data_IF_539649151814
#
_entry.id   IF_539649151814
#
_cell.length_a   1.000
_cell.length_b   1.000
_cell.length_c   1.000
_cell.angle_alpha   90.00
_cell.angle_beta   90.00
_cell.angle_gamma   90.00
#
_symmetry.space_group_name_H-M   'P 1'
#
loop_
_entity.id
_entity.type
_entity.pdbx_description
1 polymer ?
#
# COMPACT_ATOMS: atom_id res chain seq x y z
N UNK A 1 11.70 -18.70 23.12
CA UNK A 1 11.14 -17.86 22.85
C UNK A 1 9.55 -18.37 22.62
N UNK A 2 8.88 -17.83 23.72
CA UNK A 2 7.14 -18.74 24.30
C UNK A 2 6.15 -17.58 23.08
N UNK A 3 6.22 -18.35 22.08
CA UNK A 3 4.69 -17.73 21.24
C UNK A 3 3.65 -18.24 21.64
N UNK A 4 3.27 -18.38 22.19
CA UNK A 4 2.03 -18.50 23.22
C UNK A 4 0.55 -17.85 23.09
N UNK A 5 -0.22 -18.22 22.80
CA UNK A 5 -0.97 -17.17 21.83
C UNK A 5 -1.38 -15.85 23.36
N UNK A 6 -1.54 -16.42 24.54
CA UNK A 6 -1.33 -15.56 26.07
C UNK A 6 -0.61 -14.65 26.02
N UNK A 7 0.54 -15.07 26.05
CA UNK A 7 1.81 -13.92 25.63
C UNK A 7 1.54 -12.67 24.52
N UNK A 8 1.31 -13.00 23.46
CA UNK A 8 0.71 -12.06 22.33
C UNK A 8 -0.31 -11.44 22.56
N UNK A 9 -1.38 -11.99 23.06
CA UNK A 9 -2.16 -11.41 23.45
C UNK A 9 -2.08 -10.63 24.74
N UNK A 10 -1.24 -10.11 25.90
CA UNK A 10 -0.95 -9.71 26.48
C UNK A 10 0.01 -8.67 26.26
N UNK A 11 0.86 -8.89 25.34
CA UNK A 11 1.36 -7.69 24.60
C UNK A 11 0.38 -6.37 24.07
N UNK A 12 -0.71 -6.89 23.63
CA UNK A 12 -1.65 -5.75 22.46
C UNK A 12 -2.40 -5.30 23.56
N UNK A 13 -2.42 -5.95 24.59
CA UNK A 13 -3.10 -5.16 26.20
C UNK A 13 -2.62 -4.13 26.63
N UNK A 14 -1.59 -4.68 27.04
CA UNK A 14 -0.68 -4.23 28.13
C UNK A 14 0.77 -3.83 27.38
N UNK A 15 0.88 -2.96 26.24
CA UNK A 15 1.95 -2.69 25.30
C UNK A 15 3.51 -2.46 26.21
N UNK A 16 3.26 -1.78 26.86
CA UNK A 16 4.76 -0.98 27.66
C UNK A 16 5.14 -2.37 28.15
N UNK A 17 4.86 -3.50 28.73
CA UNK A 17 5.34 -4.29 29.54
C UNK A 17 5.46 -5.79 28.29
N UNK A 18 5.33 -5.71 27.56
CA UNK A 18 5.08 -6.54 26.15
C UNK A 18 6.26 -5.93 25.24
N UNK A 19 6.84 -4.70 25.10
CA UNK A 19 7.96 -4.48 24.17
C UNK A 19 9.31 -4.15 25.16
N UNK A 20 9.63 -4.37 25.70
CA UNK A 20 11.14 -4.76 26.52
C UNK A 20 11.43 -5.64 25.74
N UNK A 21 10.92 -6.59 25.93
CA UNK A 21 12.21 -8.11 25.55
C UNK A 21 11.86 -8.48 24.33
N UNK A 22 11.20 -8.46 23.46
CA UNK A 22 10.45 -9.04 22.22
C UNK A 22 10.82 -8.17 20.61
N UNK A 23 10.99 -6.46 21.35
CA UNK A 23 10.88 -5.01 20.02
C UNK A 23 11.95 -5.90 19.09
N UNK A 24 11.71 -6.15 18.02
CA UNK A 24 13.12 -6.36 17.14
C UNK A 24 12.35 -5.92 15.73
N UNK A 25 13.50 -5.72 14.99
CA UNK A 25 13.26 -5.04 13.38
C UNK A 25 12.88 -6.09 13.15
N UNK A 26 13.20 -7.49 13.00
CA UNK A 26 12.83 -8.46 12.58
C UNK A 26 11.75 -9.21 12.77
N UNK A 27 10.74 -8.98 14.20
CA UNK A 27 9.75 -8.90 14.81
C UNK A 27 8.57 -8.59 13.77
N UNK A 28 9.03 -7.01 13.81
CA UNK A 28 8.12 -6.45 13.01
C UNK A 28 8.37 -6.26 11.25
N UNK A 29 9.31 -6.66 10.32
CA UNK A 29 9.72 -7.07 9.56
C UNK A 29 8.30 -8.58 9.11
N UNK A 30 8.53 -9.06 10.20
CA UNK A 30 7.64 -10.66 9.98
C UNK A 30 6.34 -10.35 10.11
N UNK A 31 5.92 -9.69 11.55
CA UNK A 31 4.60 -8.90 10.88
C UNK A 31 4.28 -8.39 9.85
N UNK A 32 4.90 -7.55 9.32
CA UNK A 32 4.62 -6.31 8.35
C UNK A 32 4.66 -7.33 7.15
N UNK A 33 5.56 -8.54 7.02
CA UNK A 33 5.31 -9.37 5.61
C UNK A 33 3.97 -10.37 5.83
N UNK A 34 3.62 -10.71 6.74
CA UNK A 34 2.30 -11.49 7.09
C UNK A 34 1.29 -10.60 6.80
N UNK A 35 1.11 -9.29 7.08
CA UNK A 35 0.47 -8.47 6.63
C UNK A 35 -0.10 -8.38 5.22
N UNK A 36 0.93 -7.78 4.45
CA UNK A 36 1.16 -8.13 2.76
C UNK A 36 0.78 -9.34 2.43
N UNK A 37 0.97 -10.86 3.24
CA UNK A 37 0.39 -11.83 2.41
C UNK A 37 -1.04 -12.14 2.60
N UNK A 38 -1.21 -11.56 4.25
CA UNK A 38 -2.91 -11.53 4.36
C UNK A 38 -3.94 -10.95 3.34
N UNK A 39 -3.02 -9.45 3.45
CA UNK A 39 -4.06 -8.62 2.93
C UNK A 39 -3.69 -8.99 0.90
N UNK A 40 -2.71 -9.50 0.07
CA UNK A 40 -2.74 -9.80 -0.79
C UNK A 40 -3.71 -11.08 -1.17
N UNK A 41 -3.98 -11.75 -0.58
CA UNK A 41 -5.27 -13.29 -0.29
C UNK A 41 -6.39 -12.31 -0.10
N UNK A 42 -6.84 -11.93 0.53
CA UNK A 42 -8.18 -11.36 0.83
C UNK A 42 -8.31 -10.87 -0.23
N UNK A 43 -7.57 -9.91 -0.80
CA UNK A 43 -8.19 -9.08 -2.13
C UNK A 43 -8.51 -9.91 -2.86
N UNK A 44 -7.18 -11.04 -3.35
CA UNK A 44 -8.01 -12.12 -4.38
C UNK A 44 -8.79 -12.93 -4.31
N UNK A 45 -8.95 -13.12 -3.00
CA UNK A 45 -10.68 -14.07 -2.44
C UNK A 45 -11.60 -12.89 -2.88
N UNK A 46 -11.57 -11.73 -2.57
CA UNK A 46 -12.90 -10.86 -2.81
C UNK A 46 -13.08 -9.96 -4.07
N UNK A 47 -11.66 -10.43 -4.98
CA UNK A 47 -11.69 -10.40 -6.53
C UNK A 47 -12.52 -11.44 -7.64
N UNK A 48 -12.48 -12.46 -6.82
CA UNK A 48 -13.38 -13.56 -7.56
C UNK A 48 -14.54 -13.51 -6.78
N UNK A 49 -15.17 -13.43 -5.85
CA UNK A 49 -16.34 -12.94 -4.91
C UNK A 49 -17.20 -12.01 -6.32
N UNK A 50 -16.28 -10.69 -6.49
CA UNK A 50 -16.85 -9.73 -7.76
C UNK A 50 -17.04 -10.22 -9.24
N UNK A 51 -15.74 -11.53 -9.71
CA UNK A 51 -15.79 -12.33 -10.15
C UNK A 51 -16.94 -12.61 -10.98
N UNK A 52 -17.54 -13.78 -9.48
CA UNK A 52 -18.77 -14.29 -9.58
C UNK A 52 -20.37 -13.61 -9.68
N UNK A 53 -20.30 -12.48 -8.94
CA UNK A 53 -21.29 -11.77 -9.12
C UNK A 53 -21.29 -10.80 -10.03
N UNK A 54 -20.51 -10.68 -11.50
CA UNK A 54 -20.52 -9.94 -12.55
C UNK A 54 -20.87 -11.12 -13.53
N UNK A 55 -22.30 -10.63 -14.64
CA UNK A 55 -23.01 -11.31 -15.00
C UNK A 55 -22.56 -10.94 -16.62
N UNK A 56 -23.38 -11.62 -18.24
CA UNK A 56 -23.05 -10.68 -18.92
C UNK A 56 -21.70 -10.35 -19.78
N UNK A 57 -21.75 -9.64 -21.41
CA UNK A 57 -20.88 -10.20 -21.97
C UNK A 57 -20.96 -9.08 -22.94
N UNK A 58 -20.25 -8.69 -23.99
CA UNK A 58 -20.26 -7.54 -25.25
C UNK A 58 -19.71 -9.05 -26.13
N UNK A 59 -19.66 -8.41 -27.69
CA UNK A 59 -18.92 -9.10 -28.53
C UNK A 59 -17.93 -7.67 -28.77
N UNK A 60 -16.75 -8.21 -28.91
CA UNK A 60 -15.17 -7.88 -29.10
C UNK A 60 -14.71 -8.10 -30.87
N UNK A 61 -14.26 -7.46 -31.14
CA UNK A 61 -13.55 -7.66 -32.58
C UNK A 61 -12.36 -8.85 -31.98
N UNK A 62 -12.43 -9.51 -32.89
CA UNK A 62 -11.11 -11.05 -32.11
C UNK A 62 -9.81 -10.61 -32.84
N UNK A 63 -9.23 -10.04 -31.79
CA UNK A 63 -7.65 -9.16 -32.51
C UNK A 63 -7.11 -10.96 -32.56
N UNK A 64 -7.06 -12.02 -32.44
CA UNK A 64 -6.51 -13.06 -33.32
C UNK A 64 -7.13 -13.30 -34.53
N UNK A 65 -8.27 -12.51 -35.29
CA UNK A 65 -8.22 -12.54 -36.55
C UNK A 65 -8.19 -11.61 -37.30
N UNK A 66 -7.16 -11.76 -38.39
CA UNK A 66 -6.58 -10.27 -39.10
C UNK A 66 -7.51 -9.54 -39.40
N UNK A 67 -7.32 -8.35 -39.11
CA UNK A 67 -8.13 -7.09 -40.23
C UNK A 67 -9.14 -7.39 -40.97
N UNK A 68 -10.09 -7.08 -41.16
CA UNK A 68 -11.33 -7.50 -42.21
C UNK A 68 -10.13 -6.94 -43.97
N UNK A 69 -9.47 -6.02 -44.08
CA UNK A 69 -8.94 -5.69 -45.32
C UNK A 69 -8.31 -6.69 -45.77
N UNK A 70 -7.21 -7.62 -44.94
CA UNK A 70 -6.38 -8.58 -44.99
C UNK A 70 -7.18 -9.83 -45.34
N UNK A 71 -8.50 -10.33 -45.00
CA UNK A 71 -8.76 -11.17 -45.15
C UNK A 71 -9.90 -11.01 -46.45
N UNK A 72 -10.42 -10.27 -46.75
CA UNK A 72 -10.89 -9.95 -48.43
C UNK A 72 -9.62 -9.67 -49.16
N UNK A 73 -7.93 -9.88 -49.02
CA UNK A 73 -6.98 -9.93 -49.69
C UNK A 73 -6.66 -11.22 -49.65
N UNK A 74 -6.71 -12.44 -48.83
CA UNK A 74 -6.20 -13.40 -48.31
C UNK A 74 -6.76 -14.47 -49.60
N UNK A 75 -6.94 -14.10 -50.73
CA UNK A 75 -6.59 -15.53 -51.58
C UNK A 75 -5.65 -15.87 -52.50
N UNK A 76 -6.20 -17.54 -53.02
CA UNK A 76 -5.07 -18.07 -53.37
C UNK A 76 -3.71 -17.92 -54.39
N UNK A 77 -2.89 -17.41 -54.16
CA UNK A 77 -1.86 -16.34 -54.71
C UNK A 77 -1.88 -15.37 -54.29
N UNK A 78 -2.34 -15.00 -53.24
CA UNK A 78 -2.20 -13.20 -52.94
C UNK A 78 -0.53 -13.13 -52.12
N UNK A 79 -0.46 -12.22 -51.60
CA UNK A 79 0.94 -11.70 -51.08
C UNK A 79 0.55 -11.85 -49.03
N UNK A 80 -1.28 -12.23 -49.60
CA UNK A 80 -2.20 -12.41 -48.02
C UNK A 80 -2.13 -13.98 -47.80
N UNK A 81 -1.81 -14.94 -48.77
CA UNK A 81 -2.44 -16.27 -48.74
C UNK A 81 -2.04 -17.04 -46.91
N UNK A 82 -1.21 -16.56 -46.27
CA UNK A 82 -0.71 -17.30 -45.22
C UNK A 82 -1.49 -16.92 -44.19
N UNK A 83 -2.80 -16.02 -44.52
CA UNK A 83 -3.57 -15.47 -42.96
C UNK A 83 -5.44 -15.99 -43.12
N UNK A 84 -5.16 -16.63 -44.63
CA UNK A 84 -6.53 -17.52 -44.76
C UNK A 84 -6.86 -18.18 -44.23
N UNK A 85 -6.16 -18.88 -43.30
CA UNK A 85 -6.57 -20.32 -42.55
C UNK A 85 -6.92 -19.31 -41.57
N UNK A 86 -6.58 -18.07 -40.83
CA UNK A 86 -6.97 -17.34 -39.45
C UNK A 86 -8.41 -16.51 -39.82
N UNK A 87 -8.33 -16.46 -41.22
CA UNK A 87 -9.37 -15.54 -41.88
C UNK A 87 -11.06 -16.20 -42.02
N UNK A 88 -10.41 -17.66 -42.11
CA UNK A 88 -11.43 -18.54 -42.38
C UNK A 88 -12.19 -18.91 -41.00
N UNK A 89 -10.51 -19.69 -39.76
CA UNK A 89 -11.49 -20.29 -38.85
C UNK A 89 -11.47 -19.88 -37.45
N UNK A 90 -11.49 -18.67 -37.40
CA UNK A 90 -11.58 -17.24 -36.09
C UNK A 90 -12.77 -16.50 -36.42
N UNK A 91 -13.60 -16.62 -35.37
CA UNK A 91 -14.57 -15.80 -35.68
C UNK A 91 -14.80 -14.12 -35.74
N UNK A 92 -15.37 -13.30 -36.68
CA UNK A 92 -15.13 -12.21 -36.22
C UNK A 92 -15.04 -11.36 -34.79
N UNK A 93 -16.17 -11.77 -34.23
CA UNK A 93 -16.20 -11.42 -32.86
C UNK A 93 -16.57 -12.20 -31.69
N UNK A 94 -15.84 -12.12 -30.74
CA UNK A 94 -15.65 -12.80 -29.78
C UNK A 94 -16.82 -12.31 -28.08
N UNK A 95 -17.37 -13.30 -27.50
CA UNK A 95 -18.08 -12.34 -26.74
C UNK A 95 -16.87 -12.49 -25.33
N UNK A 96 -16.51 -10.96 -25.19
CA UNK A 96 -16.27 -10.85 -23.77
C UNK A 96 -16.87 -11.04 -22.32
N UNK A 97 -16.49 -12.31 -21.84
CA UNK A 97 -17.40 -12.09 -20.80
C UNK A 97 -16.65 -10.78 -19.77
N UNK A 98 -17.92 -10.20 -19.12
CA UNK A 98 -17.61 -9.28 -18.14
C UNK A 98 -17.19 -9.86 -16.66
N UNK A 99 -17.51 -10.87 -16.07
CA UNK A 99 -16.75 -11.23 -15.53
C UNK A 99 -15.09 -11.70 -15.29
N UNK A 100 -14.70 -12.19 -16.27
CA UNK A 100 -13.24 -11.82 -16.72
C UNK A 100 -12.14 -10.59 -16.66
N UNK A 101 -13.25 -9.91 -17.29
CA UNK A 101 -12.73 -8.38 -17.21
C UNK A 101 -13.05 -7.90 -15.95
N UNK A 102 -13.87 -8.21 -14.95
CA UNK A 102 -13.79 -7.77 -13.91
C UNK A 102 -13.26 -8.50 -12.68
N UNK A 103 -13.04 -9.55 -12.59
CA UNK A 103 -11.95 -10.72 -11.88
C UNK A 103 -10.19 -10.19 -12.55
N UNK A 104 -9.81 -9.84 -13.54
CA UNK A 104 -9.13 -9.26 -13.88
C UNK A 104 -8.29 -7.71 -13.62
N UNK A 105 -9.46 -6.67 -13.24
CA UNK A 105 -9.62 -5.34 -12.94
C UNK A 105 -9.30 -5.61 -11.14
N UNK A 106 -10.26 -6.44 -10.31
CA UNK A 106 -10.44 -6.59 -9.04
C UNK A 106 -9.18 -6.97 -8.82
N UNK A 107 -8.19 -8.30 -9.27
CA UNK A 107 -7.24 -9.00 -9.17
C UNK A 107 -6.25 -7.93 -9.42
N UNK A 108 -6.10 -6.97 -10.45
CA UNK A 108 -5.03 -5.89 -10.71
C UNK A 108 -4.77 -5.17 -9.03
N UNK A 109 -5.67 -5.31 -7.82
CA UNK A 109 -5.07 -4.41 -6.85
C UNK A 109 -4.32 -5.60 -5.83
N UNK A 110 -4.41 -6.69 -6.17
CA UNK A 110 -3.09 -7.73 -5.49
C UNK A 110 -1.93 -7.12 -4.94
N UNK A 111 -1.52 -6.25 -6.58
CA UNK A 111 0.02 -5.85 -5.91
C UNK A 111 0.24 -4.71 -5.36
N UNK A 112 -0.90 -3.67 -5.38
CA UNK A 112 -1.39 -2.45 -5.00
C UNK A 112 -1.41 -3.20 -2.73
N UNK A 113 -2.21 -3.98 -2.99
CA UNK A 113 -2.43 -4.59 -1.58
C UNK A 113 -1.48 -5.14 -0.76
N UNK A 114 -0.39 -6.15 -1.65
CA UNK A 114 0.90 -6.49 -1.39
C UNK A 114 1.74 -5.63 -0.67
N UNK A 115 1.64 -4.05 -1.56
CA UNK A 115 2.63 -3.07 -1.25
C UNK A 115 2.04 -2.10 -0.31
N UNK A 116 0.80 -2.12 0.05
CA UNK A 116 0.15 -1.45 1.30
C UNK A 116 0.95 -1.16 2.68
N UNK A 117 1.12 -2.62 3.41
CA UNK A 117 0.89 -2.54 4.57
C UNK A 117 2.68 -2.10 4.98
N UNK A 118 3.64 -1.83 3.98
CA UNK A 118 5.05 -1.43 4.00
C UNK A 118 5.43 -0.33 4.15
N UNK A 119 4.51 0.33 2.65
CA UNK A 119 4.35 1.44 2.81
C UNK A 119 3.62 2.93 3.56
N UNK A 120 3.11 1.48 4.26
CA UNK A 120 2.10 2.56 5.46
C UNK A 120 2.99 2.28 6.60
N UNK A 121 3.92 1.06 7.05
CA UNK A 121 5.31 0.88 8.00
C UNK A 121 5.80 1.83 7.79
N UNK A 122 6.40 2.12 6.95
CA UNK A 122 7.44 3.52 6.52
C UNK A 122 6.86 4.62 6.51
N UNK A 123 6.07 4.91 6.07
CA UNK A 123 5.54 6.83 6.52
C UNK A 123 5.21 6.90 7.64
N UNK A 124 4.20 5.94 8.34
CA UNK A 124 4.44 6.16 9.64
C UNK A 124 5.37 6.45 10.77
N UNK A 125 6.25 5.47 10.42
CA UNK A 125 8.01 5.80 10.90
C UNK A 125 8.11 6.66 10.72
N UNK A 126 8.45 7.01 9.65
CA UNK A 126 8.58 8.09 9.11
C UNK A 126 8.36 9.40 9.77
N UNK A 127 6.91 9.62 10.11
CA UNK A 127 6.59 10.53 10.74
C UNK A 127 6.31 10.94 12.39
N UNK A 128 6.89 9.47 12.72
CA UNK A 128 7.25 9.55 14.09
C UNK A 128 8.69 9.79 14.30
N UNK A 129 9.60 9.31 13.31
CA UNK A 129 10.55 10.16 13.55
C UNK A 129 11.28 11.58 13.22
N UNK A 130 10.64 12.22 12.23
CA UNK A 130 10.43 13.21 12.13
C UNK A 130 9.88 14.34 13.73
N UNK A 131 8.85 13.97 13.83
CA UNK A 131 7.50 14.78 14.73
C UNK A 131 8.45 14.56 15.98
N UNK A 132 9.24 13.47 16.11
CA UNK A 132 9.89 13.50 17.70
C UNK A 132 11.87 13.51 17.31
N UNK A 133 12.25 14.58 16.25
CA UNK A 133 13.05 15.04 16.05
C UNK A 133 14.25 14.47 15.54
N UNK A 134 14.55 13.41 14.94
CA UNK A 134 15.08 12.66 14.54
C UNK A 134 16.59 13.54 14.07
N UNK A 135 17.65 12.95 14.55
CA UNK A 135 18.84 14.03 14.26
C UNK A 135 18.95 14.91 14.08
N UNK A 136 19.79 16.11 14.82
CA UNK A 136 20.02 17.36 14.47
C UNK A 136 21.27 17.25 15.26
N UNK A 137 21.62 16.10 16.27
CA UNK A 137 22.94 16.40 17.27
C UNK A 137 24.01 15.29 16.85
N UNK A 138 25.20 15.20 16.88
CA UNK A 138 25.98 14.30 16.70
C UNK A 138 26.30 13.27 17.89
N UNK A 139 25.72 13.31 19.02
CA UNK A 139 26.07 12.24 20.21
C UNK A 139 25.45 11.12 19.82
N UNK A 140 26.19 10.00 20.03
CA UNK A 140 25.60 8.55 19.72
C UNK A 140 24.87 8.00 20.80
N UNK A 141 24.90 8.90 21.80
CA UNK A 141 23.79 8.65 23.26
C UNK A 141 22.31 9.21 22.99
N UNK A 142 22.10 10.03 22.07
CA UNK A 142 20.62 10.83 21.98
C UNK A 142 19.95 10.02 20.53
N UNK A 143 20.08 9.24 20.65
CA UNK A 143 19.82 8.46 19.36
C UNK A 143 18.34 7.83 19.55
N UNK A 144 17.32 8.54 18.97
CA UNK A 144 15.90 7.73 18.81
C UNK A 144 16.19 7.00 17.47
N UNK A 145 16.58 5.36 17.70
CA UNK A 145 17.24 4.40 16.60
C UNK A 145 15.85 4.15 15.74
N UNK A 146 15.78 5.06 14.33
CA UNK A 146 14.39 4.52 13.46
C UNK A 146 14.33 3.09 13.39
N UNK A 147 15.18 2.22 14.24
CA UNK A 147 15.11 1.14 13.89
C UNK A 147 14.44 0.70 15.04
N UNK A 148 14.12 1.41 16.40
CA UNK A 148 13.22 1.10 17.44
C UNK A 148 11.64 1.71 17.12
N UNK A 149 11.92 2.53 16.00
CA UNK A 149 10.42 3.62 15.81
C UNK A 149 9.92 2.47 14.26
N UNK A 150 10.55 1.88 13.24
CA UNK A 150 10.28 1.00 12.76
C UNK A 150 9.47 -0.01 13.24
N UNK A 151 10.39 -1.20 14.74
CA UNK A 151 9.96 -1.96 15.41
C UNK A 151 8.95 -1.65 16.10
N UNK A 152 8.82 -0.87 16.50
CA UNK A 152 7.51 -0.37 17.21
C UNK A 152 6.02 -0.21 16.41
N UNK A 153 6.08 0.41 15.29
CA UNK A 153 5.13 0.42 14.32
C UNK A 153 4.64 -0.27 13.79
N UNK A 154 5.94 -1.41 13.05
CA UNK A 154 5.68 -2.77 12.40
C UNK A 154 4.51 -3.75 13.01
N UNK A 155 5.09 -4.02 14.39
CA UNK A 155 4.63 -4.82 15.54
C UNK A 155 2.65 -3.97 15.73
N UNK A 156 2.59 -2.80 15.74
CA UNK A 156 1.75 -2.03 16.09
C UNK A 156 0.31 -1.92 14.97
N UNK A 157 1.15 -2.69 13.48
CA UNK A 157 -0.10 -2.71 12.54
C UNK A 157 -0.74 -3.71 13.24
N UNK A 158 -0.42 -4.61 13.67
CA UNK A 158 -0.86 -6.28 13.38
C UNK A 158 -2.80 -6.43 14.11
N UNK A 159 -3.17 -5.32 14.70
CA UNK A 159 -4.67 -4.84 14.91
C UNK A 159 -4.98 -4.54 13.31
N UNK A 160 -4.06 -4.33 12.16
CA UNK A 160 -5.05 -4.02 11.26
C UNK A 160 -5.21 -5.42 10.19
N UNK A 161 -4.74 -6.71 10.66
CA UNK A 161 -5.50 -7.75 10.08
C UNK A 161 -6.85 -7.59 10.39
N UNK A 162 -7.60 -7.04 11.13
CA UNK A 162 -9.08 -7.37 11.15
C UNK A 162 -9.76 -6.53 10.21
N UNK A 163 -9.39 -5.28 9.88
CA UNK A 163 -9.89 -4.77 9.09
C UNK A 163 -9.54 -5.09 7.79
N UNK A 164 -7.95 -5.83 7.76
CA UNK A 164 -8.02 -7.17 5.99
C UNK A 164 -9.61 -7.94 5.85
N UNK A 165 -9.46 -8.83 6.98
CA UNK A 165 -10.42 -9.77 7.12
C UNK A 165 -12.12 -9.63 7.04
N UNK A 166 -12.08 -8.00 7.77
CA UNK A 166 -13.24 -7.05 7.83
C UNK A 166 -13.93 -7.08 6.00
N UNK A 167 -12.80 -6.17 5.59
CA UNK A 167 -13.13 -5.88 3.93
C UNK A 167 -13.45 -6.74 3.46
N UNK A 168 -13.23 -8.04 3.32
CA UNK A 168 -13.56 -9.29 2.36
C UNK A 168 -14.47 -9.43 2.93
N UNK A 169 -14.79 -9.93 4.06
CA UNK A 169 -16.42 -9.87 4.65
C UNK A 169 -17.77 -9.24 4.08
N UNK A 170 -17.11 -8.16 4.13
CA UNK A 170 -18.20 -6.57 3.92
C UNK A 170 -18.52 -7.34 2.32
N UNK A 171 -16.94 -6.96 1.82
CA UNK A 171 -17.61 -7.42 -0.09
C UNK A 171 -18.36 -8.36 0.19
N UNK A 172 -18.07 -9.62 0.30
CA UNK A 172 -18.62 -10.32 -0.17
C UNK A 172 -20.55 -10.92 0.27
N UNK A 173 -20.09 -9.85 1.43
CA UNK A 173 -21.44 -10.33 1.99
C UNK A 173 -22.47 -9.12 0.95
N UNK A 174 -21.99 -8.12 0.86
CA UNK A 174 -22.43 -7.14 0.11
C UNK A 174 -23.00 -7.27 -1.56
N UNK A 175 -22.19 -8.67 -2.23
CA UNK A 175 -22.40 -9.17 -3.40
C UNK A 175 -22.94 -10.26 -3.46
N UNK A 176 -23.42 -11.05 -1.89
CA UNK A 176 -24.16 -11.94 -1.77
C UNK A 176 -25.29 -12.13 -2.05
N UNK A 177 -25.59 -12.43 -3.31
CA UNK A 177 -27.45 -12.29 -3.79
C UNK A 177 -27.54 -11.34 -4.81
N UNK A 178 -26.25 -10.29 -5.03
CA UNK A 178 -26.52 -9.24 -5.71
C UNK A 178 -26.02 -10.21 -6.94
N UNK A 179 -26.37 -8.95 -8.50
CA UNK A 179 -25.71 -9.12 -9.35
C UNK A 179 -24.99 -7.90 -10.30
N UNK A 180 -24.36 -7.60 -10.61
CA UNK A 180 -23.27 -7.03 -11.36
C UNK A 180 -23.50 -7.23 -12.58
N UNK A 181 -24.25 -6.00 -13.15
CA UNK A 181 -24.36 -6.09 -14.88
C UNK A 181 -24.11 -4.70 -15.68
N UNK A 182 -22.77 -4.53 -15.84
CA UNK A 182 -22.27 -3.31 -16.58
C UNK A 182 -22.49 -3.55 -18.06
N UNK A 183 -22.52 -1.88 -18.47
CA UNK A 183 -23.02 -1.93 -19.40
C UNK A 183 -21.75 -1.96 -20.97
N UNK A 184 -20.64 -2.10 -20.11
CA UNK A 184 -19.37 -2.30 -21.19
C UNK A 184 -18.61 -2.74 -20.62
N UNK A 185 -17.36 -3.08 -21.39
CA UNK A 185 -15.72 -3.31 -20.67
C UNK A 185 -15.30 -2.37 -19.52
N UNK A 186 -15.46 -0.84 -20.26
CA UNK A 186 -14.74 0.09 -19.66
C UNK A 186 -15.92 0.25 -18.00
N UNK A 187 -17.17 0.09 -18.27
CA UNK A 187 -17.91 -0.03 -16.84
C UNK A 187 -17.53 -1.36 -15.97
N UNK A 188 -17.63 -2.27 -16.69
CA UNK A 188 -17.33 -3.81 -15.79
C UNK A 188 -15.54 -3.53 -15.11
N UNK A 189 -15.19 -3.38 -16.02
CA UNK A 189 -13.57 -2.50 -15.12
C UNK A 189 -13.65 -1.18 -13.99
N UNK A 190 -14.84 -0.86 -13.96
CA UNK A 190 -14.83 0.82 -12.93
C UNK A 190 -15.33 -0.17 -11.97
N UNK A 191 -16.81 -0.82 -12.29
CA UNK A 191 -17.59 -1.33 -11.28
C UNK A 191 -17.14 -2.40 -10.32
N UNK A 192 -16.20 -3.16 -10.69
CA UNK A 192 -15.02 -4.42 -10.53
C UNK A 192 -14.56 -3.32 -8.82
N UNK A 193 -13.53 -2.61 -9.51
CA UNK A 193 -13.44 -2.15 -8.27
C UNK A 193 -13.74 -0.92 -7.70
N UNK A 194 -14.82 -0.39 -7.96
CA UNK A 194 -16.10 0.32 -6.51
C UNK A 194 -16.38 -0.82 -5.99
N UNK A 195 -16.86 -1.62 -6.09
CA UNK A 195 -17.24 -3.14 -5.63
C UNK A 195 -16.14 -3.85 -4.66
N UNK A 196 -15.38 -3.44 -4.46
CA UNK A 196 -14.04 -4.15 -3.75
C UNK A 196 -13.57 -2.90 -2.62
N UNK A 197 -14.54 -1.64 -2.39
CA UNK A 197 -14.42 -0.85 -1.72
C UNK A 197 -15.63 -0.61 -0.98
N UNK A 198 -16.01 -1.25 0.49
CA UNK A 198 -17.11 -1.26 0.84
C UNK A 198 -17.57 0.08 1.41
N UNK A 199 -18.70 0.87 0.76
CA UNK A 199 -19.16 1.77 1.60
C UNK A 199 -20.04 1.17 2.42
N UNK A 200 -19.83 1.03 4.06
CA UNK A 200 -20.32 0.36 5.05
C UNK A 200 -20.02 1.06 6.15
N UNK A 201 -21.44 0.80 6.91
CA UNK A 201 -20.74 1.65 8.06
C UNK A 201 -19.95 0.73 8.99
N UNK A 202 -20.51 -0.36 9.07
CA UNK A 202 -19.99 -1.83 9.74
C UNK A 202 -18.64 -1.89 9.30
N UNK A 203 -17.79 -1.75 8.35
CA UNK A 203 -16.45 -1.76 7.68
C UNK A 203 -15.96 -0.39 8.43
N UNK A 204 -16.45 1.10 8.59
CA UNK A 204 -16.26 1.99 9.04
C UNK A 204 -15.42 1.82 10.40
N UNK A 205 -16.63 1.14 11.14
CA UNK A 205 -16.40 1.06 12.68
C UNK A 205 -15.14 0.23 13.21
N UNK A 206 -15.04 -0.87 11.78
CA UNK A 206 -13.82 -1.94 12.29
C UNK A 206 -12.72 -1.35 11.99
N UNK A 207 -12.58 -0.28 11.02
CA UNK A 207 -11.52 0.45 10.59
C UNK A 207 -10.98 1.63 11.76
N UNK A 208 -12.18 2.14 12.37
CA UNK A 208 -11.86 2.90 13.61
C UNK A 208 -11.39 2.44 14.71
N UNK A 209 -11.83 0.89 15.15
CA UNK A 209 -11.89 -0.07 16.38
C UNK A 209 -10.00 -0.47 16.26
N UNK A 210 -9.74 -1.00 14.88
CA UNK A 210 -8.31 -1.16 14.62
C UNK A 210 -6.90 -0.33 14.27
N UNK A 211 -7.62 0.90 14.51
CA UNK A 211 -6.99 2.23 14.40
C UNK A 211 -6.66 2.94 15.34
N UNK A 212 -7.87 2.44 16.23
CA UNK A 212 -7.82 3.28 17.61
C UNK A 212 -6.47 2.35 18.70
N UNK A 213 -6.82 0.75 18.30
CA UNK A 213 -6.07 -0.11 18.66
C UNK A 213 -4.60 0.06 18.53
N UNK A 214 -3.73 0.08 16.87
CA UNK A 214 -3.01 0.32 16.88
C UNK A 214 -2.46 1.81 17.54
N UNK A 215 -3.31 2.71 17.25
CA UNK A 215 -2.63 3.73 18.05
C UNK A 215 -2.36 3.58 19.53
N UNK A 216 -3.16 2.90 20.58
CA UNK A 216 -3.06 2.30 21.49
C UNK A 216 -1.36 1.35 21.95
N UNK A 217 -1.00 0.98 21.11
CA UNK A 217 -0.15 -0.01 21.32
C UNK A 217 1.15 0.62 20.48
N UNK A 218 1.04 2.05 19.46
CA UNK A 218 1.90 2.68 19.50
C UNK A 218 2.24 3.77 20.58
N UNK A 219 1.47 4.13 21.11
CA UNK A 219 1.62 5.28 22.14
C UNK A 219 2.22 4.21 23.38
N UNK A 220 2.09 3.02 23.80
CA UNK A 220 2.56 2.51 24.57
C UNK A 220 4.24 2.19 24.39
N UNK A 221 4.15 1.60 23.14
CA UNK A 221 5.65 1.14 22.62
C UNK A 221 6.79 2.58 22.11
N UNK A 222 6.31 3.50 21.87
CA UNK A 222 6.73 4.56 21.47
C UNK A 222 7.59 5.32 23.37
N UNK A 223 6.80 5.23 24.22
CA UNK A 223 6.85 5.65 25.18
C UNK A 223 7.76 4.81 26.14
N UNK A 224 7.55 3.40 26.03
CA UNK A 224 8.90 1.99 26.70
C UNK A 224 9.97 2.63 25.80
N UNK A 225 10.12 2.84 24.79
CA UNK A 225 11.64 2.88 23.97
C UNK A 225 12.17 3.74 23.68
N UNK A 226 11.64 5.06 23.90
CA UNK A 226 11.77 6.53 23.81
C UNK A 226 12.10 7.00 25.21
N UNK A 227 11.69 6.64 26.44
CA UNK A 227 11.35 7.13 28.01
C UNK A 227 11.23 8.15 27.82
N UNK A 228 10.11 8.62 27.32
CA UNK A 228 9.88 9.78 27.68
C UNK A 228 8.61 10.02 27.42
N UNK A 229 8.09 10.84 28.29
CA UNK A 229 6.27 11.06 28.32
C UNK A 229 5.84 12.58 27.70
N UNK A 230 6.29 12.25 26.01
CA UNK A 230 6.62 13.64 25.61
C UNK A 230 4.73 13.84 24.47
N UNK A 231 4.10 15.03 25.00
CA UNK A 231 3.17 15.23 24.26
C UNK A 231 3.22 15.38 22.82
N UNK A 232 5.03 15.54 21.89
CA UNK A 232 5.07 15.11 20.60
C UNK A 232 4.49 13.69 20.49
N UNK A 233 4.67 12.72 21.06
CA UNK A 233 4.06 11.05 20.67
C UNK A 233 2.96 11.06 20.65
N UNK A 234 1.81 11.62 21.55
CA UNK A 234 0.47 11.78 21.54
C UNK A 234 -0.23 12.21 20.58
N UNK A 235 0.37 13.77 19.77
CA UNK A 235 0.42 14.56 18.82
C UNK A 235 0.82 13.53 17.26
N UNK A 236 2.04 12.53 17.46
CA UNK A 236 1.82 11.80 16.09
C UNK A 236 0.95 11.00 16.04
N UNK A 237 0.79 9.90 17.00
CA UNK A 237 -0.10 9.11 16.96
C UNK A 237 -1.27 9.38 16.70
N UNK A 238 -1.68 10.58 17.20
CA UNK A 238 -3.52 11.08 16.36
C UNK A 238 -3.39 11.11 14.87
N UNK A 239 -2.13 12.02 14.90
CA UNK A 239 -1.50 12.06 13.03
C UNK A 239 -1.81 11.21 11.96
N UNK A 240 -0.76 10.12 12.99
CA UNK A 240 -1.00 9.16 12.27
C UNK A 240 -2.20 8.21 11.80
N UNK A 241 -3.46 8.06 12.81
CA UNK A 241 -4.77 7.40 13.43
C UNK A 241 -5.24 8.44 12.12
N UNK A 242 -5.63 9.91 12.21
CA UNK A 242 -6.19 10.28 11.45
C UNK A 242 -6.07 9.74 9.92
N UNK A 243 -4.53 9.71 9.62
CA UNK A 243 -4.34 9.50 8.20
C UNK A 243 -4.91 7.88 7.78
N UNK A 244 -4.81 7.12 8.64
CA UNK A 244 -5.20 6.22 8.54
C UNK A 244 -6.66 6.05 8.55
N UNK A 245 -7.61 6.53 8.83
CA UNK A 245 -8.82 6.84 8.65
C UNK A 245 -9.68 6.91 7.37
N UNK A 246 -8.92 8.12 7.26
CA UNK A 246 -9.69 9.62 6.29
C UNK A 246 -9.60 8.60 5.04
N UNK A 247 -8.88 7.68 4.69
CA UNK A 247 -8.88 6.87 3.39
C UNK A 247 -10.23 5.81 3.19
N UNK A 248 -10.27 5.38 4.24
CA UNK A 248 -11.89 4.30 5.11
C UNK A 248 -13.10 5.42 4.37
N UNK A 249 -13.14 6.60 4.28
CA UNK A 249 -13.83 7.25 4.19
C UNK A 249 -13.94 7.98 3.16
N UNK A 250 -12.36 8.50 2.26
CA UNK A 250 -12.58 9.01 1.21
C UNK A 250 -11.68 8.22 0.00
N UNK A 251 -11.68 6.84 -0.38
CA UNK A 251 -10.78 6.02 -1.06
C UNK A 251 -10.37 6.94 -2.57
N UNK A 252 -8.97 7.27 -2.20
CA UNK A 252 -7.78 7.74 -3.79
C UNK A 252 -7.53 6.42 -3.98
N UNK A 253 -7.77 5.91 -5.82
CA UNK A 253 -7.07 4.75 -6.40
C UNK A 253 -6.77 5.73 -7.70
N UNK A 254 -5.45 5.69 -7.76
CA UNK A 254 -4.87 6.21 -9.26
C UNK A 254 -4.45 5.52 -9.93
N UNK A 255 -4.96 3.93 -10.43
CA UNK A 255 -4.85 3.03 -11.27
C UNK A 255 -3.56 2.35 -11.29
N UNK A 256 -3.49 1.78 -11.84
CA UNK A 256 -2.09 0.48 -11.42
C UNK A 256 -0.90 1.16 -12.01
N UNK A 257 -1.11 1.87 -12.97
CA UNK A 257 -0.13 2.72 -13.42
C UNK A 257 0.65 3.87 -12.73
N UNK A 258 0.17 4.12 -11.54
CA UNK A 258 0.13 4.98 -10.75
C UNK A 258 1.20 4.04 -9.71
N UNK A 259 1.54 2.52 -9.80
CA UNK A 259 2.57 2.04 -9.48
C UNK A 259 4.07 2.37 -8.85
N UNK A 260 3.85 2.60 -10.20
CA UNK A 260 5.37 3.10 -10.52
C UNK A 260 6.22 4.32 -10.22
N UNK A 261 4.88 4.98 -10.05
CA UNK A 261 5.56 6.46 -9.91
C UNK A 261 5.51 6.48 -8.24
N UNK A 262 4.30 5.49 -7.13
CA UNK A 262 4.39 5.43 -6.19
C UNK A 262 5.40 4.94 -5.22
N UNK A 263 6.38 3.61 -5.95
CA UNK A 263 7.83 3.01 -6.00
C UNK A 263 8.97 4.03 -6.22
N UNK A 264 9.03 4.96 -7.32
CA UNK A 264 9.89 5.75 -7.10
C UNK A 264 9.44 6.94 -5.84
N UNK A 265 8.74 7.35 -6.02
CA UNK A 265 8.37 8.73 -4.86
C UNK A 265 9.07 7.72 -3.59
N UNK A 266 8.67 6.38 -2.96
CA UNK A 266 9.38 5.60 -1.90
C UNK A 266 10.96 6.27 -1.71
N UNK A 267 11.46 5.42 -2.96
CA UNK A 267 12.77 5.04 -2.95
C UNK A 267 13.03 6.31 -3.20
N UNK A 268 12.90 7.47 -3.40
CA UNK A 268 13.52 8.60 -3.18
C UNK A 268 13.17 9.53 -1.75
N UNK A 269 11.96 9.10 -1.54
CA UNK A 269 12.02 10.03 -0.16
C UNK A 269 12.54 8.67 1.55
N UNK A 270 12.68 8.11 0.92
CA UNK A 270 13.35 6.74 2.12
C UNK A 270 14.91 7.57 2.02
N UNK A 271 15.33 7.38 1.68
CA UNK A 271 16.98 7.97 1.94
C UNK A 271 17.15 9.55 2.36
N UNK A 272 16.34 10.25 2.24
CA UNK A 272 16.23 11.55 2.16
C UNK A 272 15.41 11.74 3.94
N UNK A 273 14.62 10.60 3.99
CA UNK A 273 14.02 10.95 5.21
C UNK A 273 15.05 9.95 6.86
N UNK A 274 15.77 8.49 6.11
CA UNK A 274 16.35 7.94 7.09
C UNK A 274 17.68 8.29 7.45
N UNK A 275 18.52 9.38 6.18
CA UNK A 275 19.74 9.20 6.13
C UNK A 275 20.07 10.95 5.69
N UNK A 276 19.31 11.81 5.99
CA UNK A 276 18.93 13.28 5.27
C UNK A 276 20.66 13.99 5.47
N UNK A 277 21.48 14.00 6.39
CA UNK A 277 22.92 14.42 6.61
C UNK A 277 23.81 13.65 4.93
N UNK A 278 23.52 12.29 4.52
CA UNK A 278 24.31 11.38 4.02
C UNK A 278 24.29 12.31 2.05
N UNK A 279 22.42 12.30 2.29
CA UNK A 279 22.08 13.18 1.48
C UNK A 279 22.77 14.42 1.13
N UNK A 280 22.57 15.50 1.93
CA UNK A 280 23.28 16.18 1.56
C UNK A 280 24.52 16.33 1.63
N UNK A 281 25.62 15.63 1.81
CA UNK A 281 26.75 15.46 1.71
C UNK A 281 27.44 15.01 0.27
N UNK A 282 26.30 14.14 -0.08
CA UNK A 282 26.50 13.47 -1.32
C UNK A 282 26.26 14.63 -2.47
N UNK A 283 24.94 15.69 -2.16
CA UNK A 283 24.71 16.77 -2.92
C UNK A 283 25.74 17.97 -2.86
N UNK A 284 27.08 18.26 -1.71
CA UNK A 284 27.89 18.58 -1.76
C UNK A 284 28.58 18.43 -2.57
N UNK A 285 28.96 16.90 -2.54
CA UNK A 285 30.08 16.24 -2.88
C UNK A 285 29.59 16.95 -4.68
N UNK A 286 28.72 16.89 -5.32
CA UNK A 286 28.24 16.76 -6.68
C UNK A 286 28.35 18.39 -6.82
N UNK A 287 27.85 19.10 -6.09
CA UNK A 287 28.05 20.95 -5.92
C UNK A 287 29.59 21.56 -6.10
N UNK A 288 30.59 20.54 -5.22
CA UNK A 288 31.94 20.76 -4.99
C UNK A 288 32.90 20.77 -6.52
N UNK A 289 32.40 20.04 -7.54
CA UNK A 289 33.31 20.11 -8.56
C UNK A 289 33.58 21.72 -8.99
N UNK A 290 33.29 23.03 -8.48
CA UNK A 290 33.98 24.20 -8.38
C UNK A 290 34.60 24.38 -6.80
N UNK A 291 34.28 23.98 -5.47
CA UNK A 291 35.10 24.63 -4.52
C UNK A 291 35.13 23.51 -3.70
N UNK A 292 36.61 23.22 -3.51
CA UNK A 292 37.45 22.47 -2.41
C UNK A 292 37.48 22.77 -0.99
N UNK A 293 36.65 22.33 -0.30
CA UNK A 293 36.55 23.09 1.21
C UNK A 293 35.56 22.53 2.25
N UNK A 294 35.86 21.83 3.20
CA UNK A 294 35.11 21.17 4.09
C UNK A 294 33.94 21.80 4.96
N UNK A 295 33.03 22.29 3.69
CA UNK A 295 31.45 22.61 4.34
C UNK A 295 30.71 21.81 5.41
N UNK A 296 30.32 22.71 6.62
CA UNK A 296 29.57 21.84 7.81
C UNK A 296 27.72 22.34 6.90
N UNK A 297 27.13 21.09 7.10
CA UNK A 297 25.92 20.82 6.66
C UNK A 297 25.45 21.69 7.71
N UNK A 298 24.66 22.51 7.44
CA UNK A 298 23.50 23.43 8.27
C UNK A 298 22.56 22.52 8.81
N UNK A 299 22.32 22.47 10.12
CA UNK A 299 20.65 22.05 10.66
C UNK A 299 19.58 22.12 10.04
N UNK A 300 19.03 23.02 9.64
CA UNK A 300 17.82 23.60 9.26
C UNK A 300 17.93 23.02 7.72
N UNK A 301 18.97 22.66 6.50
CA UNK A 301 19.33 22.02 5.89
C UNK A 301 18.94 20.24 5.89
N UNK A 302 19.25 19.73 7.13
CA UNK A 302 18.85 18.38 7.14
C UNK A 302 17.74 18.20 7.58
N UNK A 303 17.37 19.36 8.32
CA UNK A 303 15.58 19.31 8.41
C UNK A 303 14.65 19.82 7.60
N UNK A 304 15.30 19.98 6.33
CA UNK A 304 14.45 20.43 5.25
C UNK A 304 14.34 19.07 4.51
N UNK A 305 15.25 18.63 4.33
CA UNK A 305 15.26 17.17 3.41
C UNK A 305 14.66 15.98 3.98
N UNK A 306 14.67 15.86 5.52
CA UNK A 306 13.72 14.85 6.01
C UNK A 306 12.42 15.08 5.83
N UNK A 307 11.99 16.52 6.10
CA UNK A 307 10.33 17.06 5.87
C UNK A 307 10.52 16.55 4.53
N UNK A 308 11.07 17.02 3.36
CA UNK A 308 10.81 17.04 1.85
C UNK A 308 10.62 15.18 1.64
N UNK A 309 12.00 14.34 2.29
CA UNK A 309 11.78 12.97 2.20
C UNK A 309 10.52 12.56 3.02
N UNK A 310 10.00 12.81 3.85
CA UNK A 310 8.72 12.45 4.32
C UNK A 310 7.54 12.53 3.22
N UNK A 311 7.49 13.69 3.02
CA UNK A 311 6.50 14.23 2.14
C UNK A 311 6.43 13.40 0.99
N UNK A 312 7.97 12.73 0.19
CA UNK A 312 7.57 12.08 -0.72
C UNK A 312 7.34 10.48 -0.19
N UNK A 313 7.68 10.11 0.64
CA UNK A 313 7.44 9.06 1.39
C UNK A 313 5.96 8.85 1.59
N UNK A 314 4.74 9.87 2.09
CA UNK A 314 3.57 10.01 2.14
C UNK A 314 3.07 10.01 0.61
N UNK A 315 3.48 10.84 0.17
CA UNK A 315 2.71 10.47 -1.62
C UNK A 315 3.37 9.52 -2.16
N UNK A 316 4.59 8.57 -2.01
CA UNK A 316 4.54 7.21 -2.55
C UNK A 316 3.23 6.16 -2.14
N UNK A 317 3.31 6.41 -0.42
CA UNK A 317 2.32 5.21 -0.18
C UNK A 317 0.90 5.79 -0.46
N UNK A 318 0.24 6.93 -0.63
CA UNK A 318 -0.76 7.40 -0.90
C UNK A 318 -0.99 6.59 -2.64
N UNK A 319 -0.11 6.95 -3.51
CA UNK A 319 -0.14 6.58 -4.71
C UNK A 319 0.04 5.15 -4.67
N UNK A 320 0.27 4.37 -4.06
CA UNK A 320 0.28 2.91 -4.01
C UNK A 320 -1.26 2.38 -3.55
N UNK A 321 -2.02 3.43 -3.27
CA UNK A 321 -3.14 3.22 -2.41
C UNK A 321 -2.93 2.30 -1.27
N UNK A 322 -1.98 3.04 -0.44
CA UNK A 322 -1.44 2.29 0.51
C UNK A 322 -2.41 2.74 1.97
N UNK A 323 -3.36 3.65 1.46
CA UNK A 323 -3.92 4.43 2.85
C UNK A 323 -5.58 3.67 2.30
N UNK A 324 -5.67 3.24 1.21
CA UNK A 324 -7.05 2.98 0.73
C UNK A 324 -7.34 0.97 1.08
N UNK A 325 -6.06 0.67 0.76
CA UNK A 325 -5.80 -1.05 0.78
C UNK A 325 -5.02 -1.67 2.26
N UNK A 326 -4.57 -0.71 2.65
CA UNK A 326 -3.74 -1.30 4.11
C UNK A 326 -4.60 -0.59 5.15
#
# INVERSE_FOLDING_TARGET
MDWSPRTVVRWFVHPEQGFREWLSLRSAAVVVLALCLLNAVLVSQAATAVATATTGGTDVENQHRPPDWICEQAEPGSSFERYQDACETEPETVTRQFSAVAGNAAGGLVPLALLAPPAVWLAASGLFAVVMGGKSHDDPSDRVALTDVLAVVGVGLAPAALRYVGRTAVVEQSLAGRTLAPASIVDAKRVAVDAMIPASAVYLAVVVVTVVWSAYVWRGGLRTVLETESRRIDAAVAAVAVLLVVPAVRPVYLGASAVGAGLALLALGLPAMAAPRVVERVELFFDLIGTRGDVEVKSWRVALTQVLGLALVFAGALTLGGLVLA
#
